data_IF_332078934486
#
_entry.id   IF_332078934486
#
_cell.length_a   1.000
_cell.length_b   1.000
_cell.length_c   1.000
_cell.angle_alpha   90.00
_cell.angle_beta   90.00
_cell.angle_gamma   90.00
#
_symmetry.space_group_name_H-M   'P 1'
#
loop_
_entity.id
_entity.type
_entity.pdbx_description
1 polymer ?
#
# COMPACT_ATOMS: atom_id res chain seq x y z
N UNK A 1 -21.26 -4.29 -73.16
CA UNK A 1 -20.78 -5.36 -72.35
C UNK A 1 -19.21 -5.29 -72.38
N UNK A 2 -18.81 -5.47 -71.39
CA UNK A 2 -17.38 -4.88 -71.28
C UNK A 2 -16.89 -6.39 -70.03
N UNK A 3 -16.29 -7.22 -70.68
CA UNK A 3 -15.72 -8.61 -70.25
C UNK A 3 -14.41 -7.81 -69.42
N UNK A 4 -14.95 -6.94 -67.87
CA UNK A 4 -13.79 -6.93 -67.22
C UNK A 4 -13.32 -8.75 -66.48
N UNK A 5 -11.69 -9.04 -67.05
CA UNK A 5 -11.30 -10.12 -66.75
C UNK A 5 -10.75 -9.54 -65.22
N UNK A 6 -11.75 -9.73 -64.76
CA UNK A 6 -11.38 -9.46 -62.99
C UNK A 6 -10.18 -10.64 -62.52
N UNK A 7 -8.96 -9.83 -62.70
CA UNK A 7 -7.71 -10.30 -61.66
C UNK A 7 -7.73 -9.76 -60.68
N UNK A 8 -7.23 -10.32 -59.60
CA UNK A 8 -6.94 -9.39 -58.30
C UNK A 8 -5.73 -8.41 -58.85
N UNK A 9 -6.15 -7.01 -58.08
CA UNK A 9 -5.78 -5.95 -58.70
C UNK A 9 -4.48 -5.59 -57.14
N UNK A 10 -4.70 -6.46 -56.20
CA UNK A 10 -4.80 -5.51 -54.73
C UNK A 10 -4.34 -7.16 -53.80
N UNK A 11 -3.26 -7.20 -53.41
CA UNK A 11 -3.02 -8.00 -52.29
C UNK A 11 -4.22 -8.18 -51.32
N UNK A 12 -4.11 -9.78 -51.27
CA UNK A 12 -4.94 -10.31 -50.71
C UNK A 12 -4.13 -11.55 -49.48
N UNK A 13 -5.26 -12.03 -48.57
CA UNK A 13 -4.89 -12.73 -47.62
C UNK A 13 -5.99 -14.15 -47.51
N UNK A 14 -5.84 -15.10 -47.06
CA UNK A 14 -6.70 -16.31 -46.52
C UNK A 14 -7.51 -15.59 -45.52
N UNK A 15 -8.47 -16.55 -44.88
CA UNK A 15 -9.22 -16.55 -43.80
C UNK A 15 -8.02 -16.28 -42.69
N UNK A 16 -7.39 -17.39 -42.59
CA UNK A 16 -6.46 -18.06 -42.03
C UNK A 16 -5.23 -16.77 -41.60
N UNK A 17 -4.34 -16.21 -42.62
CA UNK A 17 -3.31 -15.64 -42.84
C UNK A 17 -4.59 -13.93 -42.30
N UNK A 18 -5.59 -13.74 -42.49
CA UNK A 18 -6.32 -12.49 -41.65
C UNK A 18 -6.09 -12.55 -40.64
N UNK A 19 -6.88 -13.94 -39.85
CA UNK A 19 -6.71 -14.36 -38.39
C UNK A 19 -5.47 -14.21 -37.54
N UNK A 20 -4.34 -14.66 -38.19
CA UNK A 20 -2.98 -14.55 -37.60
C UNK A 20 -2.56 -13.26 -38.36
N UNK A 21 -2.52 -12.49 -38.59
CA UNK A 21 -2.34 -10.86 -39.11
C UNK A 21 -2.76 -10.22 -37.93
N UNK A 22 -4.64 -10.15 -37.81
CA UNK A 22 -5.33 -9.83 -36.66
C UNK A 22 -4.84 -10.48 -35.32
N UNK A 23 -4.10 -11.64 -35.32
CA UNK A 23 -4.05 -12.39 -33.51
C UNK A 23 -5.37 -12.37 -33.16
N UNK A 24 -6.41 -12.45 -33.79
CA UNK A 24 -7.70 -13.27 -33.52
C UNK A 24 -8.10 -14.88 -34.42
N UNK A 25 -9.24 -15.27 -33.59
CA UNK A 25 -9.58 -16.57 -34.12
C UNK A 25 -10.01 -16.43 -35.87
N UNK A 26 -9.86 -17.76 -36.24
CA UNK A 26 -10.58 -17.43 -37.81
C UNK A 26 -12.08 -17.08 -37.68
N UNK A 27 -12.93 -17.54 -36.32
CA UNK A 27 -14.22 -17.28 -36.60
C UNK A 27 -14.55 -16.13 -36.13
N UNK A 28 -13.54 -15.20 -35.70
CA UNK A 28 -13.36 -13.68 -35.26
C UNK A 28 -13.81 -12.93 -36.52
N UNK A 29 -12.72 -13.61 -37.96
CA UNK A 29 -12.77 -12.40 -39.15
C UNK A 29 -13.92 -13.26 -39.92
N UNK A 30 -14.67 -14.43 -39.69
CA UNK A 30 -15.53 -14.80 -40.40
C UNK A 30 -16.98 -14.02 -40.09
N UNK A 31 -16.83 -13.67 -38.85
CA UNK A 31 -18.12 -12.73 -37.52
C UNK A 31 -18.22 -10.85 -38.72
N UNK A 32 -17.00 -10.70 -38.31
CA UNK A 32 -16.68 -9.29 -38.89
C UNK A 32 -17.23 -9.44 -40.53
N UNK A 33 -16.59 -10.28 -40.93
CA UNK A 33 -17.09 -10.20 -42.72
C UNK A 33 -19.17 -10.43 -42.54
N UNK A 34 -19.74 -11.43 -41.95
CA UNK A 34 -20.65 -11.26 -41.59
C UNK A 34 -21.88 -9.90 -41.24
N UNK A 35 -20.65 -8.90 -40.40
CA UNK A 35 -21.45 -7.96 -39.63
C UNK A 35 -21.12 -6.98 -40.86
N UNK A 36 -20.46 -7.01 -42.14
CA UNK A 36 -20.15 -6.45 -43.08
C UNK A 36 -18.68 -5.68 -42.92
N UNK A 37 -18.28 -5.31 -41.97
CA UNK A 37 -16.68 -4.70 -41.46
C UNK A 37 -15.77 -5.05 -42.72
N UNK A 38 -15.77 -6.09 -43.10
CA UNK A 38 -14.68 -6.98 -44.49
C UNK A 38 -15.72 -7.72 -45.34
N UNK A 39 -15.80 -7.45 -46.51
CA UNK A 39 -15.55 -7.58 -48.07
C UNK A 39 -15.08 -9.18 -48.32
N UNK A 40 -15.21 -10.06 -48.42
CA UNK A 40 -14.68 -11.36 -49.10
C UNK A 40 -15.10 -11.24 -50.93
N UNK A 41 -13.64 -11.43 -51.33
CA UNK A 41 -13.21 -11.16 -52.80
C UNK A 41 -14.40 -11.90 -53.43
N UNK A 42 -14.06 -13.42 -53.48
CA UNK A 42 -15.60 -13.92 -54.68
C UNK A 42 -16.19 -14.59 -53.47
N UNK A 43 -17.38 -14.11 -52.99
CA UNK A 43 -19.03 -14.24 -52.40
C UNK A 43 -19.49 -15.60 -53.04
N UNK A 44 -19.45 -15.62 -53.77
CA UNK A 44 -19.91 -16.72 -54.54
C UNK A 44 -19.31 -18.31 -54.86
N UNK A 45 -18.04 -18.21 -54.83
CA UNK A 45 -16.93 -19.00 -55.70
C UNK A 45 -16.02 -19.52 -54.37
N UNK A 46 -16.11 -18.67 -53.61
CA UNK A 46 -14.99 -19.55 -52.35
C UNK A 46 -14.68 -20.91 -51.85
N UNK A 47 -15.76 -21.18 -52.04
CA UNK A 47 -15.95 -22.69 -51.74
C UNK A 47 -15.02 -23.87 -52.79
N UNK A 48 -14.97 -23.30 -53.77
CA UNK A 48 -14.00 -23.56 -54.88
C UNK A 48 -12.30 -23.52 -54.37
N UNK A 49 -11.98 -22.70 -53.85
CA UNK A 49 -10.55 -22.10 -52.97
C UNK A 49 -10.63 -22.58 -51.33
N UNK A 50 -11.38 -23.16 -51.11
CA UNK A 50 -11.04 -23.96 -49.84
C UNK A 50 -11.60 -22.67 -48.53
N UNK A 51 -11.15 -21.77 -48.80
CA UNK A 51 -10.92 -20.92 -47.90
C UNK A 51 -11.68 -19.44 -48.54
N UNK A 52 -12.70 -18.16 -47.34
CA UNK A 52 -12.04 -16.94 -48.00
C UNK A 52 -11.47 -16.27 -48.41
N UNK A 53 -11.18 -15.11 -49.29
CA UNK A 53 -10.41 -14.65 -49.40
C UNK A 53 -10.82 -13.07 -48.97
N UNK A 54 -9.72 -12.40 -48.66
CA UNK A 54 -9.96 -11.06 -48.23
C UNK A 54 -8.81 -9.92 -48.54
N UNK A 55 -8.93 -8.79 -48.82
CA UNK A 55 -8.20 -7.72 -49.33
C UNK A 55 -7.21 -6.93 -47.83
N UNK A 56 -6.05 -7.13 -48.43
CA UNK A 56 -5.34 -6.86 -46.95
C UNK A 56 -5.49 -5.69 -46.41
N UNK A 57 -5.44 -4.57 -47.22
CA UNK A 57 -5.93 -3.40 -47.03
C UNK A 57 -7.00 -2.92 -46.04
N UNK A 58 -8.41 -3.44 -46.09
CA UNK A 58 -9.62 -3.69 -45.33
C UNK A 58 -9.15 -4.66 -43.62
N UNK A 59 -8.15 -5.41 -43.79
CA UNK A 59 -7.47 -6.18 -42.69
C UNK A 59 -6.54 -4.92 -42.04
N UNK A 60 -5.54 -4.35 -42.52
CA UNK A 60 -5.08 -3.55 -41.79
C UNK A 60 -5.86 -2.43 -41.75
N UNK A 61 -6.87 -2.12 -42.49
CA UNK A 61 -7.79 -0.74 -41.66
C UNK A 61 -8.44 -1.25 -40.75
N UNK A 62 -8.76 -2.41 -40.15
CA UNK A 62 -9.45 -3.06 -39.11
C UNK A 62 -8.43 -3.00 -38.09
N UNK A 63 -7.26 -3.42 -38.51
CA UNK A 63 -6.70 -3.48 -37.53
C UNK A 63 -5.59 -2.13 -36.44
N UNK A 64 -6.15 -0.99 -37.45
CA UNK A 64 -5.66 0.89 -36.99
C UNK A 64 -6.98 1.60 -36.59
N UNK A 65 -8.30 0.90 -36.57
CA UNK A 65 -9.49 0.90 -35.59
C UNK A 65 -9.60 0.78 -34.55
N UNK A 66 -8.73 -0.46 -33.81
CA UNK A 66 -8.75 -0.79 -32.83
C UNK A 66 -7.59 -0.20 -31.80
N UNK A 67 -6.99 0.59 -31.90
CA UNK A 67 -6.48 1.24 -30.86
C UNK A 67 -6.62 2.29 -30.38
N UNK A 68 -7.46 1.84 -29.13
CA UNK A 68 -7.95 2.68 -28.00
C UNK A 68 -7.20 3.59 -27.28
N UNK A 69 -6.95 4.54 -27.06
CA UNK A 69 -5.58 5.25 -26.76
C UNK A 69 -5.84 5.40 -24.50
N UNK A 70 -4.58 4.79 -24.60
CA UNK A 70 -4.62 4.43 -22.91
C UNK A 70 -4.16 3.52 -22.81
N UNK A 71 -4.22 3.50 -21.15
CA UNK A 71 -3.50 1.80 -20.35
C UNK A 71 -4.74 1.00 -20.06
N UNK A 72 -4.72 0.22 -20.56
CA UNK A 72 -5.51 -1.45 -19.51
C UNK A 72 -4.99 -1.20 -18.07
N UNK A 73 -6.29 -1.99 -17.21
CA UNK A 73 -5.84 -1.55 -15.99
C UNK A 73 -4.84 -2.74 -15.56
N UNK A 74 -4.58 -3.93 -16.43
CA UNK A 74 -3.29 -5.06 -16.01
C UNK A 74 -2.49 -3.84 -16.46
N UNK A 75 -2.04 -2.90 -17.17
CA UNK A 75 -0.75 -2.44 -17.48
C UNK A 75 -0.63 -1.50 -16.68
N UNK A 76 -1.59 -0.57 -16.45
CA UNK A 76 -1.47 0.48 -14.93
C UNK A 76 -0.96 -0.46 -13.67
N UNK A 77 -1.63 -1.84 -13.33
CA UNK A 77 -1.35 -2.41 -12.10
C UNK A 77 0.04 -2.78 -12.34
N UNK A 78 1.15 -3.06 -13.64
CA UNK A 78 2.70 -3.83 -13.77
C UNK A 78 3.36 -2.37 -13.27
N UNK A 79 2.92 -1.10 -13.86
CA UNK A 79 3.61 0.22 -14.13
C UNK A 79 3.32 0.51 -12.35
N UNK A 80 1.98 0.41 -11.70
CA UNK A 80 2.34 0.73 -10.45
C UNK A 80 2.97 0.27 -9.24
N UNK A 81 3.16 -1.10 -9.99
CA UNK A 81 3.65 -2.67 -8.91
C UNK A 81 2.47 -2.54 -8.16
N UNK A 82 1.24 -3.47 -8.46
CA UNK A 82 0.01 -3.20 -7.73
C UNK A 82 -0.38 -4.62 -7.88
N UNK A 83 -1.38 -5.12 -7.21
CA UNK A 83 -2.75 -5.97 -8.08
C UNK A 83 -3.84 -5.55 -8.77
N UNK A 84 -3.65 -6.33 -9.93
CA UNK A 84 -4.70 -5.84 -10.93
C UNK A 84 -6.13 -5.15 -10.04
N UNK A 85 -6.86 -5.91 -8.86
CA UNK A 85 -7.91 -5.78 -8.45
C UNK A 85 -7.43 -4.45 -7.04
N UNK A 86 -6.17 -3.99 -6.69
CA UNK A 86 -6.35 -2.61 -6.52
C UNK A 86 -6.64 -1.56 -7.34
N UNK A 87 -5.87 -1.74 -8.69
CA UNK A 87 -6.26 -0.56 -10.01
C UNK A 87 -7.93 -0.62 -9.75
N UNK A 88 -8.81 -1.29 -9.86
CA UNK A 88 -10.32 -1.66 -9.50
C UNK A 88 -10.94 -0.56 -8.71
N UNK A 89 -9.97 -1.15 -7.53
CA UNK A 89 -10.75 -0.32 -6.21
C UNK A 89 -10.37 0.91 -6.39
N UNK A 90 -9.06 1.38 -6.72
CA UNK A 90 -8.63 2.67 -7.14
C UNK A 90 -9.84 3.67 -8.19
N UNK A 91 -10.04 2.50 -9.27
CA UNK A 91 -11.14 3.43 -9.87
C UNK A 91 -12.50 3.83 -9.14
N UNK A 92 -12.99 2.56 -8.42
CA UNK A 92 -14.87 2.83 -8.04
C UNK A 92 -14.48 3.46 -7.06
N UNK A 93 -13.07 3.96 -5.89
CA UNK A 93 -13.07 4.96 -5.21
C UNK A 93 -13.11 6.11 -5.32
N UNK A 94 -13.42 6.65 -7.22
CA UNK A 94 -12.91 7.80 -7.16
C UNK A 94 -11.75 8.16 -7.24
N UNK A 95 -10.31 7.58 -6.90
CA UNK A 95 -9.17 8.03 -7.16
C UNK A 95 -8.25 7.86 -7.89
N UNK A 96 -8.63 7.04 -8.82
CA UNK A 96 -7.91 6.95 -10.33
C UNK A 96 -9.12 7.17 -11.33
N UNK A 97 -8.94 8.39 -12.11
CA UNK A 97 -9.42 8.44 -13.29
C UNK A 97 -9.60 7.41 -14.64
N UNK A 98 -10.63 6.84 -15.01
CA UNK A 98 -10.72 5.90 -16.23
C UNK A 98 -11.83 5.77 -16.67
N UNK A 99 -11.96 5.67 -17.98
CA UNK A 99 -12.86 5.90 -18.91
C UNK A 99 -13.32 3.82 -19.54
N UNK A 100 -14.77 3.82 -19.40
CA UNK A 100 -15.44 2.46 -19.76
C UNK A 100 -15.41 2.32 -21.01
N UNK A 101 -14.92 1.50 -21.60
CA UNK A 101 -14.63 1.56 -22.75
C UNK A 101 -15.15 -0.17 -23.43
N UNK A 102 -16.34 -0.39 -24.42
CA UNK A 102 -16.44 -1.81 -24.86
C UNK A 102 -15.33 -2.29 -25.53
N UNK A 103 -14.58 -2.90 -25.32
CA UNK A 103 -13.77 -4.06 -26.23
C UNK A 103 -13.82 -5.59 -26.59
N UNK A 104 -14.26 -6.19 -27.71
CA UNK A 104 -14.57 -7.31 -28.10
C UNK A 104 -15.34 -7.41 -27.21
N UNK A 105 -16.82 -6.87 -26.87
CA UNK A 105 -17.77 -7.28 -26.51
C UNK A 105 -17.72 -7.33 -24.97
N UNK A 106 -16.74 -6.81 -24.17
CA UNK A 106 -16.90 -6.64 -22.45
C UNK A 106 -16.60 -5.07 -22.37
N UNK A 107 -16.76 -4.89 -21.14
CA UNK A 107 -16.37 -3.24 -20.85
C UNK A 107 -15.15 -3.84 -20.20
N UNK A 108 -14.51 -2.65 -20.41
CA UNK A 108 -13.56 -2.64 -19.74
C UNK A 108 -13.07 -0.88 -19.76
N UNK A 109 -12.27 -1.22 -18.24
CA UNK A 109 -11.58 0.09 -17.69
C UNK A 109 -9.90 0.84 -18.59
N UNK A 110 -9.94 2.05 -19.26
CA UNK A 110 -8.95 2.58 -19.88
C UNK A 110 -8.53 3.88 -18.74
N UNK A 111 -7.43 3.73 -18.97
CA UNK A 111 -6.71 4.98 -17.81
C UNK A 111 -6.16 5.65 -18.99
N UNK A 112 -6.15 7.17 -19.19
CA UNK A 112 -4.85 7.92 -19.76
C UNK A 112 -3.34 7.85 -19.05
N UNK A 113 -2.50 8.30 -20.49
CA UNK A 113 -1.25 7.97 -19.45
C UNK A 113 -1.01 9.02 -18.43
N UNK A 114 -1.61 10.32 -19.03
CA UNK A 114 -1.27 11.46 -17.57
C UNK A 114 -1.78 11.30 -16.55
N UNK A 115 -3.20 10.71 -16.81
CA UNK A 115 -4.04 10.22 -15.25
C UNK A 115 -3.11 9.07 -14.36
N UNK A 116 -2.30 8.27 -15.35
CA UNK A 116 -1.76 7.29 -14.01
C UNK A 116 -0.57 8.32 -14.04
N UNK A 117 0.39 9.24 -14.40
CA UNK A 117 1.55 9.93 -14.22
C UNK A 117 1.26 10.72 -12.93
N UNK A 118 -0.03 11.60 -13.13
CA UNK A 118 -0.73 12.64 -12.11
C UNK A 118 -1.10 11.37 -10.71
N UNK A 119 -1.47 10.48 -10.91
CA UNK A 119 -1.54 9.42 -10.19
C UNK A 119 -0.35 8.77 -9.21
N UNK A 120 1.19 8.71 -10.00
CA UNK A 120 2.08 8.46 -9.51
C UNK A 120 2.97 9.00 -8.60
N UNK A 121 2.22 10.51 -9.35
CA UNK A 121 3.02 11.70 -8.62
C UNK A 121 2.33 11.79 -6.93
N UNK A 122 1.13 11.33 -7.31
CA UNK A 122 0.44 11.52 -5.76
C UNK A 122 0.40 10.09 -5.19
N UNK A 123 1.01 9.10 -5.49
CA UNK A 123 0.73 7.99 -5.15
C UNK A 123 2.10 7.75 -4.40
N UNK A 124 3.24 7.79 -4.88
CA UNK A 124 3.89 8.05 -3.93
C UNK A 124 4.36 8.69 -2.68
N UNK A 125 3.56 10.10 -3.03
CA UNK A 125 3.31 10.72 -1.80
C UNK A 125 2.21 10.81 -0.96
N UNK A 126 1.24 9.53 -1.04
CA UNK A 126 0.07 8.63 -0.67
C UNK A 126 0.60 7.28 0.23
N UNK A 127 1.46 6.89 -0.44
CA UNK A 127 1.69 5.44 -0.40
C UNK A 127 3.14 4.84 -0.06
N UNK A 128 3.65 6.03 0.58
CA UNK A 128 4.46 5.99 1.85
C UNK A 128 3.32 6.31 2.73
N UNK A 129 2.67 4.99 2.87
CA UNK A 129 2.06 4.35 4.18
C UNK A 129 4.12 4.77 4.93
N UNK A 130 4.47 5.48 5.78
CA UNK A 130 6.12 5.63 6.22
C UNK A 130 6.00 4.51 6.36
N UNK A 131 7.33 3.88 5.51
CA UNK A 131 7.73 2.52 5.64
C UNK A 131 8.21 2.75 6.90
N UNK A 132 7.86 1.96 8.06
CA UNK A 132 8.56 2.79 9.74
C UNK A 132 9.72 2.91 9.74
N UNK A 133 10.19 4.32 9.60
CA UNK A 133 11.84 4.68 9.71
C UNK A 133 12.61 4.17 10.94
N UNK A 134 12.18 3.73 11.69
CA UNK A 134 12.81 2.90 12.48
C UNK A 134 12.79 0.89 12.54
N UNK A 135 12.65 1.19 11.53
CA UNK A 135 12.56 -0.83 11.31
C UNK A 135 13.28 -0.81 9.90
N UNK A 136 14.56 -1.74 9.65
CA UNK A 136 14.74 -1.86 8.52
C UNK A 136 15.44 -3.63 8.52
N UNK A 137 15.69 -4.14 7.20
CA UNK A 137 15.71 -5.61 7.54
C UNK A 137 17.23 -5.67 6.54
N UNK A 138 18.02 -6.27 7.05
CA UNK A 138 19.21 -6.26 6.77
C UNK A 138 19.57 -7.62 6.52
N UNK A 139 19.82 -8.70 5.64
CA UNK A 139 20.32 -10.31 5.43
C UNK A 139 19.07 -11.35 6.44
N UNK A 140 18.19 -11.10 5.99
CA UNK A 140 16.86 -11.32 6.16
C UNK A 140 16.41 -11.91 7.97
N UNK A 141 16.72 -10.52 8.21
CA UNK A 141 16.59 -10.10 9.73
C UNK A 141 16.53 -8.97 10.13
N UNK A 142 15.02 -8.66 10.46
CA UNK A 142 14.43 -7.60 11.02
C UNK A 142 15.45 -6.94 12.30
N UNK A 143 15.93 -5.33 11.89
CA UNK A 143 16.32 -4.98 13.04
C UNK A 143 15.54 -3.28 13.23
N UNK A 144 15.18 -3.00 14.41
CA UNK A 144 14.94 -2.14 14.78
C UNK A 144 15.82 -0.81 15.45
N UNK A 145 15.05 0.33 15.53
CA UNK A 145 15.83 1.44 15.62
C UNK A 145 16.24 1.24 17.19
N UNK A 146 17.15 1.58 18.16
CA UNK A 146 17.17 1.28 19.58
C UNK A 146 17.53 0.03 19.70
N UNK A 147 17.70 -0.99 19.20
CA UNK A 147 17.81 -2.34 19.46
C UNK A 147 18.56 -2.58 20.47
N UNK A 148 19.50 -3.62 21.20
CA UNK A 148 20.42 -3.40 21.69
C UNK A 148 21.29 -4.83 20.98
N UNK A 149 22.58 -5.21 20.15
CA UNK A 149 23.52 -5.61 19.77
C UNK A 149 24.57 -6.62 21.21
N UNK A 150 24.57 -7.16 20.95
CA UNK A 150 25.63 -8.31 21.87
C UNK A 150 26.86 -8.36 21.09
N UNK A 151 28.09 -8.21 21.26
CA UNK A 151 29.44 -8.85 20.70
C UNK A 151 29.52 -10.31 21.52
N UNK A 152 29.71 -11.36 20.58
CA UNK A 152 29.76 -13.15 20.91
C UNK A 152 31.19 -13.17 22.39
N UNK A 153 31.85 -12.45 21.69
CA UNK A 153 33.17 -12.71 22.82
C UNK A 153 33.43 -12.37 23.99
N UNK A 154 33.23 -10.95 24.13
CA UNK A 154 33.10 -9.40 25.25
C UNK A 154 32.05 -9.52 25.72
N UNK A 155 30.70 -10.00 25.38
CA UNK A 155 29.59 -9.58 25.91
C UNK A 155 29.21 -8.12 25.99
N UNK A 156 30.24 -7.15 24.91
CA UNK A 156 30.07 -5.81 24.96
C UNK A 156 28.96 -5.46 24.51
N UNK A 157 28.45 -4.37 24.45
CA UNK A 157 26.79 -4.06 23.78
C UNK A 157 27.13 -2.83 23.08
N UNK A 158 26.18 -2.95 22.02
CA UNK A 158 26.36 -1.86 20.85
C UNK A 158 24.54 -1.57 20.89
N UNK A 159 24.47 -0.49 20.12
CA UNK A 159 23.06 -0.39 20.49
C UNK A 159 22.38 0.73 18.86
N UNK A 160 21.69 0.15 17.19
CA UNK A 160 21.18 0.67 16.19
C UNK A 160 20.89 2.43 17.12
N UNK A 161 21.36 3.39 16.63
CA UNK A 161 21.52 5.03 16.63
C UNK A 161 20.93 5.33 15.68
N UNK A 162 20.44 4.95 14.40
CA UNK A 162 20.07 5.33 13.23
C UNK A 162 20.08 4.62 12.27
N UNK A 163 18.31 4.48 11.72
CA UNK A 163 18.37 3.93 10.59
C UNK A 163 17.75 4.63 9.08
N UNK A 164 18.55 4.32 7.99
CA UNK A 164 18.13 5.11 6.69
C UNK A 164 18.15 3.90 5.54
N UNK A 165 16.80 4.04 5.39
CA UNK A 165 16.53 2.97 4.45
C UNK A 165 17.18 1.65 4.85
N UNK A 166 18.19 1.29 3.56
CA UNK A 166 18.31 -0.36 3.98
C UNK A 166 19.74 -0.32 4.93
N UNK A 167 19.98 0.50 5.77
CA UNK A 167 21.49 0.56 6.59
C UNK A 167 21.33 1.63 7.53
N UNK A 168 21.83 2.05 8.49
CA UNK A 168 22.30 2.79 9.28
C UNK A 168 23.78 2.54 10.42
N UNK A 169 23.50 3.40 11.62
CA UNK A 169 24.46 3.56 12.32
C UNK A 169 24.40 2.41 13.68
N UNK A 170 25.41 1.84 14.40
CA UNK A 170 25.55 1.47 15.17
C UNK A 170 26.59 1.93 16.23
N UNK A 171 26.24 2.22 17.71
CA UNK A 171 27.04 2.72 18.89
C UNK A 171 26.98 2.32 19.68
N UNK A 172 28.83 2.01 19.91
CA UNK A 172 29.26 0.75 21.05
C UNK A 172 29.33 1.49 22.27
N UNK A 173 29.09 0.64 23.80
CA UNK A 173 29.69 1.12 25.07
C UNK A 173 30.65 1.71 25.29
N UNK A 174 31.84 1.90 23.87
CA UNK A 174 32.83 2.48 24.14
C UNK A 174 32.85 3.86 23.26
N UNK A 175 31.92 4.49 22.64
CA UNK A 175 30.95 5.37 22.19
C UNK A 175 31.77 5.37 20.33
N UNK A 176 32.14 4.30 20.32
CA UNK A 176 32.48 3.93 18.44
C UNK A 176 31.28 3.61 17.77
N UNK A 177 31.10 4.60 16.54
CA UNK A 177 30.37 4.68 15.47
C UNK A 177 30.67 3.55 14.46
N UNK A 178 29.65 2.38 13.85
CA UNK A 178 30.10 1.83 12.60
C UNK A 178 28.38 1.66 11.96
N UNK A 179 28.73 1.48 10.88
CA UNK A 179 27.60 1.23 9.56
C UNK A 179 27.11 -0.03 10.51
N UNK A 180 25.35 -0.15 10.28
CA UNK A 180 24.86 -1.13 11.05
C UNK A 180 24.69 -2.52 10.26
N UNK A 181 25.02 -2.35 8.95
CA UNK A 181 25.31 -3.38 7.61
C UNK A 181 26.83 -4.12 8.46
N UNK A 182 27.49 -3.78 8.70
CA UNK A 182 29.04 -4.16 9.34
C UNK A 182 28.89 -5.30 10.68
N UNK A 183 27.77 -5.22 11.03
CA UNK A 183 27.41 -5.47 12.53
C UNK A 183 28.15 -7.26 12.95
N UNK A 184 27.75 -8.04 11.78
CA UNK A 184 28.05 -9.09 11.64
C UNK A 184 29.51 -9.29 11.84
N UNK A 185 30.28 -8.86 11.13
CA UNK A 185 31.75 -8.23 10.80
C UNK A 185 32.39 -8.15 11.62
N UNK A 186 31.70 -7.40 12.83
CA UNK A 186 31.93 -6.99 13.80
C UNK A 186 32.06 -8.14 15.46
N UNK A 187 31.32 -8.90 14.73
CA UNK A 187 31.11 -10.34 16.10
C UNK A 187 29.73 -9.81 17.10
N UNK A 188 29.05 -8.85 16.66
CA UNK A 188 27.80 -8.67 16.77
C UNK A 188 27.03 -9.73 16.13
N UNK A 189 25.71 -9.69 17.63
CA UNK A 189 24.65 -10.51 17.09
C UNK A 189 23.51 -9.69 17.82
N UNK A 190 22.06 -9.90 17.06
CA UNK A 190 21.13 -9.22 17.92
C UNK A 190 19.75 -10.83 18.15
N UNK A 191 19.19 -10.23 19.46
CA UNK A 191 18.37 -10.86 19.77
C UNK A 191 16.73 -10.73 19.02
N UNK A 192 16.08 -11.65 18.21
CA UNK A 192 15.38 -11.04 17.22
C UNK A 192 13.94 -10.96 17.45
N UNK A 193 12.93 -10.16 17.80
CA UNK A 193 11.62 -9.73 18.80
C UNK A 193 11.00 -10.80 18.18
N UNK A 194 9.94 -10.99 19.05
CA UNK A 194 9.04 -12.09 18.32
C UNK A 194 7.60 -11.50 17.77
N UNK A 195 7.44 -12.08 16.97
CA UNK A 195 6.06 -10.91 16.29
C UNK A 195 4.99 -11.10 17.01
N UNK A 196 4.32 -10.25 17.62
CA UNK A 196 2.81 -9.89 18.58
C UNK A 196 1.72 -9.48 17.81
N UNK A 197 0.99 -9.96 18.27
CA UNK A 197 -0.71 -9.73 17.22
C UNK A 197 -1.30 -8.51 17.22
N UNK A 198 -1.87 -8.06 16.32
CA UNK A 198 -1.84 -6.82 15.61
C UNK A 198 -3.24 -6.38 16.88
N UNK A 199 -3.19 -5.66 17.71
CA UNK A 199 -3.78 -4.77 18.91
C UNK A 199 -4.99 -3.77 17.63
N UNK A 200 -6.23 -4.84 17.57
CA UNK A 200 -7.44 -3.67 17.07
C UNK A 200 -7.86 -2.47 17.60
N UNK A 201 -7.78 -2.57 19.29
CA UNK A 201 -8.21 -1.22 19.99
C UNK A 201 -7.95 0.18 20.04
N UNK A 202 -8.55 1.07 19.50
CA UNK A 202 -8.67 1.99 19.02
C UNK A 202 -7.89 3.07 20.49
N UNK A 203 -7.12 3.96 19.17
CA UNK A 203 -6.30 5.34 20.12
C UNK A 203 -4.66 4.61 20.52
N UNK A 204 -3.79 5.29 20.73
CA UNK A 204 -2.84 5.50 21.34
C UNK A 204 -2.26 6.20 22.61
N UNK A 205 -1.57 5.54 23.40
CA UNK A 205 -1.12 6.37 24.16
C UNK A 205 0.36 6.71 23.40
N UNK A 206 0.71 8.66 23.89
CA UNK A 206 1.84 8.60 23.40
C UNK A 206 2.70 9.42 24.56
N UNK A 207 4.15 9.13 24.21
CA UNK A 207 4.92 9.69 24.98
C UNK A 207 6.02 10.76 24.53
N UNK A 208 7.14 11.60 25.16
CA UNK A 208 7.61 12.33 24.37
C UNK A 208 9.12 12.42 25.52
N UNK A 209 10.15 11.48 25.12
CA UNK A 209 11.35 12.08 25.76
C UNK A 209 12.51 12.94 25.23
N UNK A 210 13.38 13.29 25.79
CA UNK A 210 14.46 13.68 25.30
C UNK A 210 15.39 13.31 24.64
N UNK A 211 16.15 12.95 23.96
CA UNK A 211 17.08 12.03 23.07
C UNK A 211 18.26 11.61 24.44
N UNK A 212 18.34 10.80 24.78
CA UNK A 212 19.49 10.52 25.85
C UNK A 212 20.62 10.56 25.16
N UNK A 213 21.79 11.45 26.03
CA UNK A 213 22.85 11.03 25.77
C UNK A 213 23.91 10.10 26.18
N UNK A 214 22.96 9.13 26.88
CA UNK A 214 23.47 8.28 28.27
C UNK A 214 23.41 7.06 27.63
N UNK A 215 23.94 6.18 27.02
CA UNK A 215 23.93 4.24 26.35
C UNK A 215 23.40 3.60 27.52
N UNK A 216 23.11 3.61 28.73
CA UNK A 216 22.21 3.13 29.48
C UNK A 216 21.16 3.43 30.02
N UNK A 217 20.46 4.68 29.34
CA UNK A 217 18.84 5.32 29.35
C UNK A 217 18.27 4.17 29.31
N UNK A 218 17.14 4.93 30.68
CA UNK A 218 15.69 4.05 30.43
C UNK A 218 14.97 4.49 29.49
N UNK A 219 15.19 5.24 28.43
CA UNK A 219 14.33 5.66 27.61
C UNK A 219 14.55 4.53 26.47
N UNK A 220 16.10 4.32 26.86
CA UNK A 220 16.28 3.06 25.11
C UNK A 220 15.44 1.52 26.00
N UNK A 221 15.53 1.29 27.13
CA UNK A 221 15.36 0.21 27.70
C UNK A 221 13.81 -0.22 27.61
N UNK A 222 12.98 0.96 27.96
CA UNK A 222 11.62 1.10 28.26
C UNK A 222 11.35 0.93 26.02
N UNK A 223 11.84 1.45 25.35
CA UNK A 223 12.02 0.95 23.81
C UNK A 223 12.08 0.00 23.59
N UNK A 224 13.20 -0.78 24.03
CA UNK A 224 13.32 -2.42 23.77
C UNK A 224 12.36 -3.20 24.60
N UNK A 225 11.81 -3.16 25.71
CA UNK A 225 10.75 -3.40 26.53
C UNK A 225 9.80 -3.38 26.09
N UNK A 226 9.19 -2.51 25.11
CA UNK A 226 7.77 -2.56 24.12
C UNK A 226 8.02 -3.01 23.11
N UNK A 227 9.21 -3.39 22.16
CA UNK A 227 9.40 -4.10 21.21
C UNK A 227 9.24 -5.62 21.18
N UNK A 228 9.77 -6.35 22.48
CA UNK A 228 9.55 -7.46 23.07
C UNK A 228 8.32 -7.51 23.35
N UNK A 229 7.69 -7.05 24.50
CA UNK A 229 6.38 -7.33 24.88
C UNK A 229 5.20 -6.76 24.08
N UNK A 230 4.92 -5.69 23.43
CA UNK A 230 4.45 -4.68 22.74
C UNK A 230 4.36 -5.00 21.34
N UNK A 231 5.21 -5.59 20.89
CA UNK A 231 5.75 -5.55 19.13
C UNK A 231 5.38 -4.80 18.66
N UNK A 232 6.54 -4.70 17.19
CA UNK A 232 6.43 -3.44 16.58
C UNK A 232 5.31 -2.95 15.89
N UNK A 233 4.79 -3.82 15.57
CA UNK A 233 3.44 -4.01 14.51
C UNK A 233 2.22 -2.54 15.41
N UNK A 234 2.20 -3.01 17.07
CA UNK A 234 1.32 -2.23 17.66
C UNK A 234 1.96 -0.41 18.11
N UNK A 235 3.52 -0.26 17.81
CA UNK A 235 4.08 0.98 18.33
C UNK A 235 4.63 1.59 16.92
N UNK A 236 4.50 3.15 17.02
CA UNK A 236 4.91 3.62 16.16
C UNK A 236 6.56 4.71 17.03
N UNK A 237 7.66 5.49 16.45
CA UNK A 237 8.74 5.85 17.46
C UNK A 237 9.06 6.94 15.70
N UNK A 238 8.92 8.19 16.22
CA UNK A 238 9.76 8.91 15.33
C UNK A 238 10.80 9.82 16.44
N UNK A 239 11.70 9.69 15.44
CA UNK A 239 12.99 10.45 15.84
C UNK A 239 12.98 12.01 15.33
N UNK A 240 13.03 13.05 16.04
CA UNK A 240 13.82 14.31 15.69
C UNK A 240 15.03 14.14 16.58
N UNK A 241 15.99 15.59 15.88
CA UNK A 241 17.31 15.85 16.42
C UNK A 241 17.38 15.99 18.01
N UNK A 242 16.60 16.21 18.80
CA UNK A 242 16.48 15.82 20.22
C UNK A 242 15.42 15.36 20.88
N UNK A 243 14.34 14.89 20.07
CA UNK A 243 13.46 14.45 21.03
C UNK A 243 13.14 13.21 20.26
N UNK A 244 12.88 11.82 21.07
CA UNK A 244 11.90 11.14 20.60
C UNK A 244 10.31 10.79 21.08
N UNK A 245 9.45 10.53 19.75
CA UNK A 245 8.40 10.48 19.91
C UNK A 245 7.84 9.37 19.79
N UNK A 246 7.33 8.65 21.24
CA UNK A 246 6.46 6.79 20.92
C UNK A 246 5.03 7.05 21.03
N UNK A 247 4.45 6.86 20.20
CA UNK A 247 3.20 5.89 20.49
C UNK A 247 3.02 4.46 20.37
N UNK A 248 2.41 4.21 21.57
CA UNK A 248 1.59 2.71 21.43
C UNK A 248 0.59 2.60 21.75
N UNK A 249 -0.10 1.10 21.23
CA UNK A 249 -1.22 0.49 21.55
C UNK A 249 -1.83 0.33 23.00
N UNK A 250 -3.11 0.72 23.21
CA UNK A 250 -3.27 0.00 24.67
C UNK A 250 -3.31 -1.37 24.70
N UNK A 251 -2.31 -1.54 25.80
CA UNK A 251 -2.43 -3.06 26.16
C UNK A 251 -1.79 -3.25 27.76
N UNK A 252 -1.78 -4.05 28.09
CA UNK A 252 -1.13 -5.03 29.61
C UNK A 252 0.45 -4.95 29.48
N UNK A 253 1.36 -4.69 30.02
CA UNK A 253 2.73 -4.85 30.26
C UNK A 253 2.57 -6.04 31.43
N UNK A 254 3.28 -7.47 31.31
CA UNK A 254 3.39 -8.07 32.48
C UNK A 254 5.11 -7.89 32.80
N UNK A 255 4.79 -6.93 33.76
CA UNK A 255 5.87 -6.87 34.77
C UNK A 255 5.27 -6.69 36.65
N UNK A 256 6.68 -7.37 37.03
CA UNK A 256 5.97 -6.49 38.49
C UNK A 256 6.13 -5.13 38.95
N UNK A 257 4.91 -4.68 39.14
CA UNK A 257 5.08 -3.20 38.93
C UNK A 257 5.41 -2.70 40.35
N UNK A 258 6.19 -3.31 41.58
CA UNK A 258 7.28 -3.06 41.96
C UNK A 258 8.46 -2.88 42.00
N UNK A 259 9.26 -3.77 41.28
CA UNK A 259 10.19 -3.90 40.35
C UNK A 259 10.49 -2.54 39.25
N UNK A 260 9.15 -2.33 38.76
CA UNK A 260 9.51 -1.94 37.92
C UNK A 260 8.58 -0.10 37.91
N UNK A 261 8.90 0.51 38.99
CA UNK A 261 8.82 1.69 39.90
C UNK A 261 9.49 3.26 39.06
N UNK A 262 10.62 2.70 38.76
CA UNK A 262 11.40 3.82 38.19
C UNK A 262 10.45 4.51 36.81
N UNK A 263 10.88 3.10 36.34
CA UNK A 263 10.42 3.21 35.04
C UNK A 263 9.17 3.55 34.92
N UNK A 264 8.22 3.35 35.00
CA UNK A 264 6.52 3.61 35.67
C UNK A 264 6.75 5.04 35.93
N UNK A 265 7.61 5.77 37.21
CA UNK A 265 7.52 7.24 36.58
C UNK A 265 7.95 7.92 35.83
N UNK A 266 9.03 6.96 35.27
CA UNK A 266 9.60 8.14 34.13
C UNK A 266 8.48 8.02 33.11
N UNK A 267 8.33 6.97 32.77
CA UNK A 267 7.01 6.98 31.71
C UNK A 267 5.62 8.01 32.09
N UNK A 268 5.32 7.97 33.34
CA UNK A 268 4.38 8.80 34.07
C UNK A 268 4.77 10.63 33.64
N UNK A 269 5.82 10.54 33.70
CA UNK A 269 6.66 12.35 33.31
C UNK A 269 6.63 12.47 32.17
N UNK A 270 6.41 11.97 30.97
CA UNK A 270 7.11 11.92 30.00
C UNK A 270 5.67 11.94 28.68
N UNK A 271 4.44 11.27 29.54
CA UNK A 271 3.36 11.12 28.99
C UNK A 271 2.39 11.92 28.26
N UNK A 272 1.96 12.16 26.92
CA UNK A 272 1.27 13.19 26.64
C UNK A 272 -0.23 13.04 26.43
N UNK A 273 -0.68 11.91 26.18
CA UNK A 273 -1.79 10.93 26.32
C UNK A 273 -2.30 9.87 26.73
N UNK A 274 -3.23 9.65 27.00
CA UNK A 274 -3.50 7.89 27.85
C UNK A 274 -3.29 8.19 29.01
N UNK A 275 -3.60 7.15 29.76
CA UNK A 275 -3.32 6.70 31.08
C UNK A 275 -2.43 5.63 31.82
N UNK A 276 -1.76 5.47 32.73
CA UNK A 276 -1.29 4.39 33.08
C UNK A 276 -1.77 3.57 34.62
N UNK A 277 -2.46 2.68 34.37
CA UNK A 277 -3.25 1.92 35.82
C UNK A 277 -2.77 0.62 36.36
N UNK A 278 -2.59 0.65 37.49
CA UNK A 278 -2.23 -0.98 37.57
C UNK A 278 -3.61 -1.95 37.65
N UNK A 279 -2.71 -3.50 37.20
CA UNK A 279 -3.60 -4.74 36.74
C UNK A 279 -3.05 -5.73 37.41
N UNK A 280 -4.13 -6.59 37.81
CA UNK A 280 -3.72 -7.60 38.17
C UNK A 280 -2.52 -8.91 37.89
N UNK A 281 -2.38 -8.43 36.39
CA UNK A 281 -1.35 -9.28 35.58
C UNK A 281 -0.06 -8.57 35.57
N UNK A 282 0.32 -7.02 35.61
CA UNK A 282 1.23 -6.15 35.79
C UNK A 282 0.49 -4.55 35.65
N UNK A 283 0.79 -3.57 34.35
CA UNK A 283 0.25 -2.32 34.44
C UNK A 283 -0.47 -2.11 32.97
N UNK A 284 -1.52 -1.38 32.73
CA UNK A 284 -2.78 -1.37 31.83
C UNK A 284 -2.62 -0.01 31.40
N UNK A 285 -1.95 -0.04 30.37
CA UNK A 285 -1.82 1.54 29.22
C UNK A 285 -3.36 1.43 28.54
N UNK A 286 -3.96 2.85 28.84
CA UNK A 286 -5.06 2.95 28.62
C UNK A 286 -4.97 4.11 27.56
N UNK A 287 -5.37 4.06 26.32
CA UNK A 287 -6.03 5.32 25.98
C UNK A 287 -6.64 6.44 25.81
N UNK A 288 -7.30 7.43 26.13
CA UNK A 288 -8.12 8.40 26.14
C UNK A 288 -9.11 8.70 25.09
N UNK A 289 -9.02 7.11 23.63
CA UNK A 289 -10.03 7.26 23.10
C UNK A 289 -11.01 6.36 23.72
N UNK A 290 -12.37 6.43 23.52
CA UNK A 290 -13.60 5.68 23.89
C UNK A 290 -14.66 6.09 23.08
N UNK A 291 -15.30 4.66 22.41
CA UNK A 291 -16.34 5.26 21.68
C UNK A 291 -17.63 5.66 22.32
N UNK A 292 -18.07 6.47 21.40
CA UNK A 292 -19.63 7.43 22.00
C UNK A 292 -20.00 6.85 20.69
N UNK A 293 -21.48 5.99 21.33
CA UNK A 293 -22.27 5.48 20.44
C UNK A 293 -23.97 5.91 20.93
N UNK A 294 -24.71 5.50 19.73
CA UNK A 294 -26.08 6.47 19.86
C UNK A 294 -26.98 5.90 18.84
N UNK A 295 -28.44 5.55 19.34
CA UNK A 295 -29.42 4.74 18.22
C UNK A 295 -29.50 5.57 17.33
N UNK A 296 -29.96 5.51 16.27
CA UNK A 296 -31.05 6.76 15.39
C UNK A 296 -31.67 5.67 14.29
N UNK A 297 -32.43 6.15 13.98
CA UNK A 297 -33.59 5.60 12.82
C UNK A 297 -32.78 5.14 11.68
N UNK A 298 -33.21 4.16 10.59
CA UNK A 298 -32.76 3.76 9.22
C UNK A 298 -32.36 5.29 7.91
N UNK A 299 -33.22 6.14 8.25
CA UNK A 299 -33.09 7.47 7.27
C UNK A 299 -32.11 8.49 7.77
N UNK A 300 -32.27 8.80 8.78
CA UNK A 300 -31.18 9.29 9.83
C UNK A 300 -29.45 8.74 9.10
N UNK A 301 -29.47 7.16 9.74
CA UNK A 301 -28.03 6.46 9.31
C UNK A 301 -27.83 7.05 7.60
N UNK A 302 -28.97 6.12 6.87
CA UNK A 302 -28.81 7.15 5.27
C UNK A 302 -27.93 7.99 4.95
N UNK A 303 -28.64 9.04 5.57
CA UNK A 303 -28.35 10.52 5.37
C UNK A 303 -26.99 10.57 5.88
N UNK A 304 -26.98 10.58 6.88
CA UNK A 304 -25.10 10.50 7.27
C UNK A 304 -24.46 9.94 6.15
N UNK A 305 -24.46 8.63 5.97
CA UNK A 305 -23.97 8.11 5.20
C UNK A 305 -23.37 9.06 4.04
N UNK A 306 -24.54 9.22 3.10
CA UNK A 306 -24.70 10.13 1.86
C UNK A 306 -23.66 11.36 2.62
N UNK A 307 -24.27 12.52 3.72
CA UNK A 307 -23.25 13.65 3.74
C UNK A 307 -22.13 12.81 4.09
N UNK A 308 -21.40 12.58 4.59
CA UNK A 308 -20.31 12.34 4.70
C UNK A 308 -20.08 11.64 3.42
N UNK A 309 -20.06 10.71 2.55
CA UNK A 309 -19.13 10.84 1.46
C UNK A 309 -19.45 11.86 0.36
N UNK A 310 -20.85 12.63 0.05
CA UNK A 310 -20.25 13.91 -0.30
C UNK A 310 -18.82 15.22 0.14
N UNK A 311 -18.61 15.22 1.68
CA UNK A 311 -17.98 15.35 2.64
C UNK A 311 -16.48 14.78 1.98
N UNK A 312 -16.33 13.58 1.59
CA UNK A 312 -14.66 12.51 1.19
C UNK A 312 -14.65 12.18 2.48
N UNK A 313 -15.54 12.23 3.64
CA UNK A 313 -14.71 11.65 5.32
C UNK A 313 -15.76 10.05 5.34
N UNK A 314 -15.05 9.86 6.29
CA UNK A 314 -15.69 8.68 7.03
C UNK A 314 -16.71 8.94 7.94
N UNK A 315 -17.91 8.46 8.04
CA UNK A 315 -19.11 8.11 8.62
C UNK A 315 -18.87 9.12 9.92
N UNK A 316 -18.17 8.27 10.77
CA UNK A 316 -16.99 8.41 12.56
C UNK A 316 -16.57 9.62 12.31
N UNK A 317 -15.85 10.23 11.35
CA UNK A 317 -14.77 11.26 10.77
C UNK A 317 -16.05 12.47 10.87
N UNK A 318 -16.56 12.29 10.11
CA UNK A 318 -17.91 13.25 9.87
C UNK A 318 -18.65 13.66 10.76
N UNK A 319 -19.04 12.63 11.48
CA UNK A 319 -19.99 12.54 13.04
C UNK A 319 -19.29 13.26 13.71
N UNK A 320 -18.03 13.11 14.42
CA UNK A 320 -17.23 13.81 15.20
C UNK A 320 -16.93 15.02 15.02
N UNK A 321 -16.86 15.80 13.72
CA UNK A 321 -16.42 16.92 13.04
C UNK A 321 -18.08 17.85 13.17
N UNK A 322 -19.17 16.66 13.17
CA UNK A 322 -20.44 17.92 13.03
C UNK A 322 -20.92 17.92 14.84
N UNK A 323 -20.32 17.30 15.68
CA UNK A 323 -20.55 17.44 17.16
C UNK A 323 -20.06 18.72 17.42
N UNK A 324 -18.21 18.77 16.93
CA UNK A 324 -17.25 19.46 17.25
C UNK A 324 -17.83 21.11 16.84
N UNK A 325 -18.01 20.87 15.33
CA UNK A 325 -18.68 22.60 15.24
C UNK A 325 -19.67 23.03 15.74
N UNK A 326 -20.67 21.71 16.24
CA UNK A 326 -21.56 22.18 16.73
C UNK A 326 -21.06 23.16 18.17
N UNK A 327 -20.30 21.97 19.06
CA UNK A 327 -19.86 22.60 20.40
C UNK A 327 -19.63 23.89 20.44
N UNK A 328 -18.63 23.96 19.31
CA UNK A 328 -17.85 25.28 19.20
C UNK A 328 -18.77 27.25 19.12
N UNK A 329 -20.07 26.55 18.42
CA UNK A 329 -20.82 27.61 18.16
C UNK A 329 -21.62 27.91 19.19
N UNK A 330 -21.45 26.97 20.54
CA UNK A 330 -22.07 27.40 21.82
C UNK A 330 -20.68 28.06 22.59
#
# INVERSE_FOLDING_TARGET
MTQDLLFITKPTVTTKEAADLMGVTVQTVLKKEKEGLIECVYKDNWKQFGSKIFYLEDIERLMNNDEIKGLSTKKAAEILNVAPSTIFTYIKSGKLKATMVEKRGKQVYVIAEEELENFQLNYEKATTKERKTFITKIQDTDIYLYQLLIQRHTEKKARVIEINGSNGKVLTEDEEIFSLSAYKEHDYSLEPFKKQTVITKRGYLSFTFKKPQLFNSITYNLINLFYKELGVTNMRLTTTQDIIRLEIKPFVLQVNPLQFQEEIKYLHSHMKSGSILPHVEGIYFKSNVEPLTFHADHDFKQKVIQMAAESGMGQEEFLLQAVKSYIEKF
#
